data_IF_717440403946
#
_entry.id   IF_717440403946
#
_cell.length_a   1.000
_cell.length_b   1.000
_cell.length_c   1.000
_cell.angle_alpha   90.00
_cell.angle_beta   90.00
_cell.angle_gamma   90.00
#
_symmetry.space_group_name_H-M   'P 1'
#
loop_
_entity.id
_entity.type
_entity.pdbx_description
1 polymer ?
#
# COMPACT_ATOMS: atom_id res chain seq x y z
N UNK A 1 -17.79 19.38 25.01
CA UNK A 1 -16.93 19.76 24.16
C UNK A 1 -15.47 20.07 24.81
N UNK A 2 -15.48 20.22 26.09
CA UNK A 2 -14.42 20.69 26.73
C UNK A 2 -13.68 19.33 27.04
N UNK A 3 -14.23 18.63 26.91
CA UNK A 3 -13.60 17.12 27.45
C UNK A 3 -12.19 16.56 26.40
N UNK A 4 -11.89 17.41 25.59
CA UNK A 4 -10.46 17.02 24.95
C UNK A 4 -9.25 18.40 24.67
N UNK A 5 -10.20 19.79 25.08
CA UNK A 5 -9.43 20.64 25.63
C UNK A 5 -7.95 20.78 26.68
N UNK A 6 -8.25 19.52 27.80
CA UNK A 6 -7.00 19.46 28.34
C UNK A 6 -5.76 18.43 27.60
N UNK A 7 -6.23 17.46 26.55
CA UNK A 7 -5.05 16.72 25.84
C UNK A 7 -5.09 17.47 24.89
N UNK A 8 -5.54 18.13 23.89
CA UNK A 8 -5.01 19.69 22.88
C UNK A 8 -3.85 20.63 23.89
N UNK A 9 -4.21 20.78 25.05
CA UNK A 9 -2.92 21.43 25.98
C UNK A 9 -2.09 21.13 25.87
N UNK A 10 -2.14 19.74 26.35
CA UNK A 10 -1.27 18.70 26.86
C UNK A 10 0.00 18.76 25.68
N UNK A 11 -1.14 18.11 24.62
CA UNK A 11 0.08 17.87 23.47
C UNK A 11 0.97 19.36 22.60
N UNK A 12 -0.06 20.69 22.49
CA UNK A 12 0.95 21.48 22.50
C UNK A 12 1.98 21.87 23.31
N UNK A 13 1.52 21.82 24.55
CA UNK A 13 3.08 22.22 25.74
C UNK A 13 4.17 21.29 25.60
N UNK A 14 3.65 19.82 25.53
CA UNK A 14 5.09 18.51 24.98
C UNK A 14 5.94 18.92 23.76
N UNK A 15 4.49 19.44 22.56
CA UNK A 15 5.40 19.55 21.18
C UNK A 15 6.05 21.25 21.59
N UNK A 16 5.78 22.11 22.34
CA UNK A 16 6.50 23.54 22.46
C UNK A 16 7.98 22.73 23.43
N UNK A 17 7.47 21.73 24.26
CA UNK A 17 8.88 21.72 25.18
C UNK A 17 9.73 21.13 24.44
N UNK A 18 9.73 20.90 22.80
CA UNK A 18 10.70 19.70 21.99
C UNK A 18 11.05 21.24 20.90
N UNK A 19 10.59 22.09 21.02
CA UNK A 19 11.10 23.43 20.07
C UNK A 19 10.32 23.10 18.52
N UNK A 20 8.61 22.29 19.07
CA UNK A 20 7.88 21.85 17.59
C UNK A 20 6.90 23.05 17.93
N UNK A 21 6.47 24.26 17.15
CA UNK A 21 5.63 25.15 17.24
C UNK A 21 4.28 24.56 17.26
N UNK A 22 3.15 24.69 17.66
CA UNK A 22 1.70 24.03 17.38
C UNK A 22 1.04 25.29 17.33
N UNK A 23 0.95 25.73 15.81
CA UNK A 23 0.30 27.03 15.94
C UNK A 23 -1.42 26.75 15.69
N UNK A 24 -1.64 25.39 15.90
CA UNK A 24 -3.37 25.72 15.67
C UNK A 24 -4.11 24.17 16.15
N UNK A 25 -4.92 24.04 17.04
CA UNK A 25 -5.05 22.72 17.26
C UNK A 25 -6.80 22.51 17.19
N UNK A 26 -7.47 21.96 16.19
CA UNK A 26 -8.73 22.14 15.66
C UNK A 26 -9.45 20.72 15.83
N UNK A 27 -10.49 21.18 16.68
CA UNK A 27 -11.79 19.94 16.95
C UNK A 27 -12.84 20.11 15.62
N UNK A 28 -13.00 18.82 14.81
CA UNK A 28 -13.87 18.77 13.66
C UNK A 28 -14.63 17.55 14.44
N UNK A 29 -16.13 17.82 14.24
CA UNK A 29 -17.02 16.80 14.77
C UNK A 29 -18.58 17.63 14.14
N UNK A 30 -19.51 16.68 13.47
CA UNK A 30 -20.62 16.68 13.09
C UNK A 30 -20.84 18.43 11.93
N UNK A 31 -19.64 18.37 11.43
CA UNK A 31 -20.06 19.52 10.06
C UNK A 31 -18.97 20.76 10.83
N UNK A 32 -18.84 20.62 11.68
CA UNK A 32 -18.55 21.93 12.65
C UNK A 32 -17.11 22.12 12.86
N UNK A 33 -16.03 23.17 13.34
CA UNK A 33 -14.81 23.19 13.55
C UNK A 33 -14.99 24.08 14.97
N UNK A 34 -13.88 23.86 15.73
CA UNK A 34 -13.66 24.90 16.62
C UNK A 34 -11.98 24.81 16.68
N UNK A 35 -11.58 26.12 17.55
CA UNK A 35 -10.19 26.26 17.61
C UNK A 35 -9.86 26.01 19.28
N UNK A 36 -8.92 25.23 19.49
CA UNK A 36 -8.69 25.07 21.37
C UNK A 36 -7.39 26.17 20.96
N UNK A 37 -7.05 27.28 20.20
CA UNK A 37 -6.09 28.28 20.70
C UNK A 37 -7.09 29.47 20.69
N UNK A 38 -7.65 30.00 19.96
CA UNK A 38 -8.96 30.97 19.42
C UNK A 38 -9.56 30.68 20.88
N UNK A 39 -9.30 32.33 22.21
CA UNK A 39 -9.87 32.35 23.27
C UNK A 39 -11.33 32.98 22.41
N UNK A 40 -11.04 33.58 21.18
CA UNK A 40 -12.25 34.86 20.91
C UNK A 40 -13.94 34.12 21.24
N UNK A 41 -14.45 34.28 21.87
CA UNK A 41 -15.90 33.38 21.77
C UNK A 41 -17.17 34.03 20.42
N UNK A 42 -16.31 35.03 19.46
CA UNK A 42 -16.90 35.65 18.65
C UNK A 42 -16.58 34.85 17.00
N UNK A 43 -15.29 34.56 17.34
CA UNK A 43 -14.49 33.87 15.98
C UNK A 43 -14.69 32.20 16.40
N UNK A 44 -15.09 31.92 17.54
CA UNK A 44 -15.27 30.27 18.05
C UNK A 44 -16.34 30.35 18.80
N UNK A 45 -17.64 30.15 18.09
CA UNK A 45 -18.96 30.07 19.17
C UNK A 45 -18.72 28.33 19.78
N UNK A 46 -19.90 28.43 20.86
CA UNK A 46 -20.07 27.34 21.05
C UNK A 46 -20.61 26.03 20.72
N UNK A 47 -21.40 26.40 20.20
CA UNK A 47 -22.30 25.64 18.73
C UNK A 47 -20.96 25.15 17.31
N UNK A 48 -20.36 25.52 17.35
CA UNK A 48 -19.26 25.85 16.34
C UNK A 48 -19.18 26.84 14.91
N UNK A 49 -18.47 26.39 14.27
CA UNK A 49 -18.28 27.32 12.82
C UNK A 49 -18.47 26.39 11.84
N UNK A 50 -19.44 26.18 11.16
CA UNK A 50 -19.66 25.26 9.68
C UNK A 50 -18.44 25.40 9.14
N UNK A 51 -18.19 23.89 8.86
CA UNK A 51 -16.99 23.35 8.12
C UNK A 51 -17.97 23.86 6.56
N UNK A 52 -16.80 24.89 5.51
CA UNK A 52 -17.57 25.35 4.79
C UNK A 52 -17.87 23.56 3.62
N UNK A 53 -19.39 23.93 3.43
CA UNK A 53 -19.44 22.82 2.06
C UNK A 53 -18.52 22.52 1.46
N UNK A 54 -18.84 20.85 0.83
CA UNK A 54 -17.95 20.39 -0.39
C UNK A 54 -18.35 21.12 -1.43
N UNK A 55 -17.73 22.16 -1.72
CA UNK A 55 -17.58 22.70 -2.97
C UNK A 55 -15.88 23.29 -3.58
N UNK A 56 -15.35 23.42 -5.13
CA UNK A 56 -14.48 23.97 -5.16
C UNK A 56 -14.05 25.06 -4.49
N UNK A 57 -13.07 25.30 -3.45
CA UNK A 57 -12.89 26.26 -2.65
C UNK A 57 -11.57 26.51 -3.62
N UNK A 58 -10.91 27.39 -2.82
CA UNK A 58 -9.96 28.09 -3.22
C UNK A 58 -8.85 26.81 -3.37
N UNK A 59 -8.64 26.31 -2.06
CA UNK A 59 -7.61 25.53 -1.38
C UNK A 59 -8.27 24.12 -2.12
N UNK A 60 -9.18 23.42 -2.33
CA UNK A 60 -9.50 22.89 -3.22
C UNK A 60 -9.36 22.85 -4.98
N UNK A 61 -9.28 23.79 -5.18
CA UNK A 61 -8.82 24.22 -6.54
C UNK A 61 -7.36 24.35 -6.99
N UNK A 62 -6.49 25.10 -5.83
CA UNK A 62 -5.16 24.75 -5.53
C UNK A 62 -4.99 23.44 -4.87
N UNK A 63 -5.26 23.00 -4.17
CA UNK A 63 -4.75 21.46 -4.29
C UNK A 63 -4.84 20.56 -5.55
N UNK A 64 -5.41 20.81 -6.12
CA UNK A 64 -5.89 19.99 -7.93
C UNK A 64 -5.09 20.39 -8.70
N UNK A 65 -4.89 21.64 -8.35
CA UNK A 65 -3.54 22.17 -9.16
C UNK A 65 -1.99 22.00 -9.23
N UNK A 66 -1.78 21.96 -7.38
CA UNK A 66 -0.71 20.97 -7.34
C UNK A 66 -0.61 19.52 -6.90
N UNK A 67 -1.42 19.10 -7.97
CA UNK A 67 -1.59 17.25 -7.97
C UNK A 67 -2.47 16.87 -6.93
N UNK A 68 -2.89 17.58 -5.76
CA UNK A 68 -3.53 16.57 -4.85
C UNK A 68 -4.83 16.38 -5.11
N UNK A 69 -4.99 15.43 -5.26
CA UNK A 69 -5.84 14.64 -5.46
C UNK A 69 -7.08 14.03 -4.11
N UNK A 70 -7.67 14.66 -4.31
CA UNK A 70 -9.40 13.95 -3.46
C UNK A 70 -9.54 12.71 -3.23
N UNK A 71 -8.43 11.80 -2.75
CA UNK A 71 -9.23 10.51 -2.63
C UNK A 71 -10.35 10.32 -1.48
N UNK A 72 -11.04 9.53 -1.55
CA UNK A 72 -12.59 9.53 -0.73
C UNK A 72 -11.60 9.64 0.57
N UNK A 73 -12.50 9.08 1.53
CA UNK A 73 -12.23 9.41 3.08
C UNK A 73 -11.34 8.59 3.85
N UNK A 74 -10.55 8.29 4.25
CA UNK A 74 -9.41 7.24 5.02
C UNK A 74 -10.34 5.83 5.23
N UNK A 75 -11.68 6.12 5.67
CA UNK A 75 -12.48 5.26 5.66
C UNK A 75 -12.24 3.89 4.74
N UNK A 76 -13.20 5.11 3.37
CA UNK A 76 -13.31 4.34 2.04
C UNK A 76 -11.74 3.51 1.39
N UNK A 77 -10.41 4.36 2.05
CA UNK A 77 -9.24 3.91 1.53
C UNK A 77 -8.85 2.42 1.78
N UNK A 78 -9.08 2.58 3.02
CA UNK A 78 -9.31 1.31 4.38
C UNK A 78 -10.14 0.26 4.27
N UNK A 79 -11.36 0.51 3.85
CA UNK A 79 -12.78 -0.40 3.33
C UNK A 79 -12.40 -0.94 2.16
N UNK A 80 -11.17 -1.23 1.43
CA UNK A 80 -10.63 -1.66 -0.11
C UNK A 80 -9.67 -2.61 0.15
N UNK A 81 -9.34 -2.75 1.57
CA UNK A 81 -8.30 -3.50 2.27
C UNK A 81 -8.64 -4.62 3.24
N UNK A 82 -9.78 -4.07 3.46
CA UNK A 82 -10.47 -5.01 4.92
C UNK A 82 -11.05 -6.18 4.23
N UNK A 83 -10.53 -7.36 5.50
CA UNK A 83 -11.19 -8.71 4.66
C UNK A 83 -12.51 -8.92 4.23
N UNK A 84 -12.90 -10.13 3.07
CA UNK A 84 -14.24 -9.94 2.63
C UNK A 84 -15.04 -10.51 4.32
N UNK A 85 -16.23 -10.24 4.14
CA UNK A 85 -17.33 -10.70 5.11
C UNK A 85 -18.05 -12.32 4.36
N UNK A 86 -19.43 -12.34 4.72
CA UNK A 86 -20.17 -13.70 4.72
C UNK A 86 -20.80 -12.95 3.23
N UNK A 87 -21.57 -13.74 2.03
CA UNK A 87 -21.17 -15.04 2.05
C UNK A 87 -19.50 -15.53 1.42
N UNK A 88 -19.08 -14.70 1.11
CA UNK A 88 -17.38 -15.28 0.37
C UNK A 88 -16.19 -16.09 1.13
N UNK A 89 -16.69 -15.31 2.50
CA UNK A 89 -15.56 -16.04 3.71
C UNK A 89 -15.85 -17.53 3.82
N UNK A 90 -16.57 -17.81 3.94
CA UNK A 90 -16.40 -19.24 4.31
C UNK A 90 -15.89 -20.05 3.51
N UNK A 91 -16.68 -20.14 1.46
CA UNK A 91 -15.74 -20.71 0.69
C UNK A 91 -14.42 -20.26 1.02
N UNK A 92 -14.05 -19.27 1.18
CA UNK A 92 -12.42 -19.12 0.96
C UNK A 92 -11.82 -19.81 1.71
N UNK A 93 -12.09 -19.87 2.89
CA UNK A 93 -11.28 -20.36 4.59
C UNK A 93 -11.44 -21.51 3.34
N UNK A 94 -12.26 -22.19 3.05
CA UNK A 94 -12.02 -24.04 2.92
C UNK A 94 -10.90 -24.02 2.03
N UNK A 95 -10.83 -23.37 1.13
CA UNK A 95 -10.30 -23.04 -0.16
C UNK A 95 -8.57 -22.39 0.34
N UNK A 96 -8.49 -22.36 1.40
CA UNK A 96 -6.75 -21.72 2.18
C UNK A 96 -6.95 -22.79 2.96
N UNK A 97 -7.51 -23.21 3.59
CA UNK A 97 -7.05 -24.88 4.41
C UNK A 97 -6.37 -25.59 3.45
N UNK A 98 -7.22 -26.27 2.74
CA UNK A 98 -6.68 -27.27 1.29
C UNK A 98 -6.15 -26.95 0.48
N UNK A 99 -5.19 -25.61 0.48
CA UNK A 99 -3.98 -24.77 -0.06
C UNK A 99 -3.01 -25.12 0.44
N UNK A 100 -3.54 -24.64 1.93
CA UNK A 100 -2.40 -24.68 3.33
C UNK A 100 -2.05 -26.32 2.83
N UNK A 101 -2.61 -26.80 3.01
CA UNK A 101 -2.40 -28.72 3.40
C UNK A 101 -1.36 -28.95 2.01
N UNK A 102 -2.02 -28.49 1.39
CA UNK A 102 -1.27 -29.14 -0.06
C UNK A 102 0.08 -28.63 -0.56
N UNK A 103 0.22 -27.26 -0.32
CA UNK A 103 1.44 -26.37 -0.54
C UNK A 103 1.91 -26.04 0.35
N UNK A 104 2.05 -25.92 1.48
CA UNK A 104 2.92 -25.73 2.65
C UNK A 104 4.12 -26.68 2.28
N UNK A 105 3.51 -28.41 2.25
CA UNK A 105 4.47 -29.30 2.42
C UNK A 105 5.37 -29.27 1.28
N UNK A 106 4.83 -28.81 -0.08
CA UNK A 106 5.69 -29.03 -0.71
C UNK A 106 6.60 -27.45 -1.16
N UNK A 107 6.13 -26.62 -0.22
CA UNK A 107 6.90 -25.54 0.15
C UNK A 107 8.47 -25.38 0.52
N UNK A 108 8.45 -26.57 1.63
CA UNK A 108 9.47 -27.01 2.87
C UNK A 108 10.33 -28.11 2.28
N UNK A 109 9.77 -28.60 1.36
CA UNK A 109 10.61 -29.28 0.33
C UNK A 109 11.61 -29.25 -0.75
N UNK A 110 13.09 -29.59 -0.73
CA UNK A 110 13.93 -28.98 -1.34
C UNK A 110 14.32 -28.47 -2.74
N UNK A 111 12.72 -29.03 -3.96
CA UNK A 111 12.63 -29.33 -5.22
C UNK A 111 11.68 -28.64 -5.29
N UNK A 112 10.65 -28.58 -4.03
CA UNK A 112 8.92 -28.18 -4.31
C UNK A 112 8.67 -27.29 -4.29
N UNK A 113 9.60 -26.24 -3.34
CA UNK A 113 9.47 -24.84 -3.59
C UNK A 113 9.85 -23.83 -4.61
N UNK A 114 10.40 -24.20 -5.74
CA UNK A 114 11.38 -24.00 -6.95
C UNK A 114 9.68 -24.10 -7.68
N UNK A 115 8.81 -25.47 -7.81
CA UNK A 115 7.90 -25.91 -8.24
C UNK A 115 6.84 -24.77 -8.23
N UNK A 116 6.49 -24.78 -6.89
CA UNK A 116 5.50 -24.10 -6.27
C UNK A 116 5.17 -22.17 -6.99
N UNK A 117 6.76 -21.95 -6.38
CA UNK A 117 7.18 -20.57 -6.74
C UNK A 117 6.99 -20.38 -8.30
N UNK A 118 7.40 -21.46 -9.34
CA UNK A 118 7.40 -20.91 -10.57
C UNK A 118 5.50 -20.54 -10.79
N UNK A 119 4.66 -21.93 -10.51
CA UNK A 119 3.29 -22.12 -10.72
C UNK A 119 2.51 -20.87 -9.83
N UNK A 120 3.21 -20.30 -8.75
CA UNK A 120 2.36 -18.87 -8.23
C UNK A 120 2.70 -17.95 -9.31
N UNK A 121 3.98 -17.77 -10.19
CA UNK A 121 4.26 -16.78 -10.80
C UNK A 121 3.21 -16.81 -12.11
N UNK A 122 3.30 -17.86 -12.78
CA UNK A 122 2.63 -17.89 -13.39
C UNK A 122 1.19 -17.46 -13.32
N UNK A 123 0.30 -18.27 -12.45
CA UNK A 123 -0.95 -17.72 -12.20
C UNK A 123 -1.16 -15.88 -12.11
N UNK A 124 0.01 -15.47 -10.96
CA UNK A 124 0.12 -13.88 -11.02
C UNK A 124 0.04 -13.64 -11.91
N UNK A 125 1.02 -13.58 -12.74
CA UNK A 125 0.75 -13.12 -14.66
C UNK A 125 -0.07 -13.20 -15.46
N UNK A 126 -1.16 -14.40 -15.36
CA UNK A 126 -2.13 -14.70 -16.01
C UNK A 126 -3.55 -13.44 -15.29
N UNK A 127 -3.58 -13.58 -14.24
CA UNK A 127 -3.90 -12.46 -13.64
C UNK A 127 -4.25 -11.17 -13.94
N UNK A 128 -2.93 -10.68 -13.90
CA UNK A 128 -1.73 -9.38 -14.10
C UNK A 128 -2.48 -8.97 -15.80
N UNK A 129 -2.87 -10.11 -16.77
CA UNK A 129 -2.86 -9.84 -18.22
C UNK A 129 -4.38 -9.96 -18.45
N UNK A 130 -5.41 -10.54 -17.23
CA UNK A 130 -6.72 -10.86 -17.28
C UNK A 130 -6.93 -9.05 -16.24
N UNK A 131 -6.71 -8.53 -15.67
CA UNK A 131 -7.37 -7.20 -15.08
C UNK A 131 -6.68 -6.49 -16.20
N UNK A 132 -5.62 -6.15 -16.85
CA UNK A 132 -5.23 -5.36 -17.51
C UNK A 132 -6.11 -5.02 -18.75
N UNK A 133 -6.90 -6.44 -19.18
CA UNK A 133 -8.15 -6.21 -20.08
C UNK A 133 -9.05 -6.10 -19.65
N UNK A 134 -9.46 -6.10 -18.46
CA UNK A 134 -10.80 -6.15 -17.63
C UNK A 134 -10.82 -4.54 -16.84
N UNK A 135 -10.99 -3.21 -17.71
CA UNK A 135 -11.36 -2.19 -17.76
C UNK A 135 -12.47 -2.18 -16.97
N UNK A 136 -12.30 -1.98 -15.42
CA UNK A 136 -13.72 -1.04 -15.14
C UNK A 136 -14.07 -0.41 -15.66
N UNK A 137 -15.90 -0.28 -16.07
CA UNK A 137 -16.49 0.37 -16.65
C UNK A 137 -16.94 2.09 -15.28
N UNK A 138 -17.08 1.68 -14.43
CA UNK A 138 -17.70 2.23 -13.41
C UNK A 138 -16.53 3.58 -12.82
N UNK A 139 -16.62 4.55 -12.55
CA UNK A 139 -15.86 5.59 -11.49
C UNK A 139 -15.14 5.09 -10.25
N UNK A 140 -16.92 4.20 -9.60
CA UNK A 140 -16.17 4.31 -8.41
C UNK A 140 -15.89 2.98 -7.87
N UNK A 141 -14.52 3.43 -6.99
CA UNK A 141 -13.40 2.56 -6.82
C UNK A 141 -13.81 1.10 -6.04
N UNK A 142 -15.46 0.90 -5.19
CA UNK A 142 -16.03 -0.16 -4.41
C UNK A 142 -16.37 -1.22 -5.21
N UNK A 143 -17.12 -0.28 -6.88
CA UNK A 143 -17.42 -1.33 -7.87
C UNK A 143 -16.54 -1.81 -8.10
N UNK A 144 -15.49 -1.19 -8.78
CA UNK A 144 -14.43 -1.75 -9.49
C UNK A 144 -13.70 -3.10 -8.28
N UNK A 145 -13.47 -2.57 -6.82
CA UNK A 145 -13.15 -3.83 -6.39
C UNK A 145 -13.96 -5.25 -6.65
N UNK A 146 -15.15 -4.99 -6.16
CA UNK A 146 -16.14 -6.12 -6.64
C UNK A 146 -16.34 -6.57 -7.55
N UNK A 147 -15.81 -5.93 -8.70
CA UNK A 147 -15.77 -6.83 -10.18
C UNK A 147 -13.79 -7.39 -9.97
N UNK A 148 -12.92 -6.79 -9.61
CA UNK A 148 -11.80 -7.25 -9.28
C UNK A 148 -11.65 -8.92 -8.31
N UNK A 149 -13.18 -8.41 -7.55
CA UNK A 149 -13.43 -9.93 -6.64
C UNK A 149 -13.77 -10.96 -7.31
N UNK A 150 -14.72 -10.58 -8.20
CA UNK A 150 -15.54 -11.83 -8.98
C UNK A 150 -14.96 -12.48 -10.01
N UNK A 151 -13.73 -12.02 -10.93
CA UNK A 151 -12.69 -12.66 -11.47
C UNK A 151 -12.15 -13.35 -10.97
N UNK A 152 -11.84 -13.20 -9.65
CA UNK A 152 -11.17 -13.92 -8.95
C UNK A 152 -11.94 -15.18 -7.99
N UNK A 153 -11.63 -16.42 -8.47
CA UNK A 153 -12.20 -17.75 -7.84
C UNK A 153 -11.15 -18.48 -7.08
N UNK A 154 -11.57 -18.56 -5.48
CA UNK A 154 -11.40 -19.32 -4.55
C UNK A 154 -9.69 -20.18 -4.27
N UNK A 155 -9.59 -21.23 -5.21
CA UNK A 155 -9.12 -22.18 -5.05
C UNK A 155 -7.89 -21.14 -5.77
N UNK A 156 -7.87 -20.41 -7.12
CA UNK A 156 -6.58 -19.51 -7.39
C UNK A 156 -6.07 -18.94 -6.53
N UNK A 157 -7.28 -18.16 -5.56
CA UNK A 157 -6.68 -16.77 -4.78
C UNK A 157 -6.12 -17.63 -3.68
N UNK A 158 -6.35 -18.46 -2.91
CA UNK A 158 -5.72 -19.42 -1.97
C UNK A 158 -4.56 -19.61 -2.31
N UNK A 159 -4.23 -20.52 -3.76
CA UNK A 159 -3.10 -21.06 -4.00
C UNK A 159 -2.13 -19.91 -4.03
N UNK A 160 -2.46 -18.63 -4.56
CA UNK A 160 -2.01 -17.64 -4.40
C UNK A 160 -1.46 -16.77 -3.10
N UNK A 161 -2.17 -16.57 -1.86
CA UNK A 161 -1.89 -16.15 -0.46
C UNK A 161 -0.76 -17.10 0.03
N UNK A 162 -1.16 -18.77 -0.19
CA UNK A 162 -0.13 -19.38 0.43
C UNK A 162 1.16 -19.20 -0.50
N UNK A 163 1.18 -19.21 -1.80
CA UNK A 163 2.18 -19.20 -2.50
C UNK A 163 3.11 -17.64 -2.40
N UNK A 164 2.60 -16.81 -1.59
CA UNK A 164 2.69 -15.36 -1.38
C UNK A 164 3.89 -15.58 -0.28
N UNK A 165 3.37 -16.44 0.48
CA UNK A 165 4.65 -16.88 2.06
C UNK A 165 5.93 -16.89 1.59
N UNK A 166 6.23 -17.51 0.37
CA UNK A 166 7.70 -17.80 -0.07
C UNK A 166 8.72 -16.28 -0.48
N UNK A 167 9.30 -15.45 0.22
CA UNK A 167 9.98 -14.88 0.59
C UNK A 167 10.37 -14.73 -0.94
N UNK A 168 10.66 -15.49 -1.86
CA UNK A 168 11.46 -15.50 -3.63
C UNK A 168 10.39 -15.45 -4.38
N UNK A 169 8.79 -15.50 -3.96
CA UNK A 169 8.24 -15.94 -5.01
C UNK A 169 7.47 -14.57 -4.39
N UNK A 170 6.99 -13.80 -3.66
CA UNK A 170 7.00 -12.31 -3.07
C UNK A 170 8.26 -11.49 -3.43
N UNK A 171 9.31 -11.39 -3.66
CA UNK A 171 10.11 -10.74 -3.72
C UNK A 171 9.94 -10.12 -5.40
N UNK A 172 10.33 -11.58 -6.40
CA UNK A 172 10.05 -11.14 -7.75
C UNK A 172 8.17 -11.02 -7.92
N UNK A 173 7.09 -11.08 -7.33
CA UNK A 173 6.02 -10.04 -7.40
C UNK A 173 6.09 -8.78 -6.95
N UNK A 174 7.09 -8.09 -6.54
CA UNK A 174 7.40 -6.62 -6.21
C UNK A 174 7.79 -6.38 -7.31
N UNK A 175 8.72 -7.10 -8.28
CA UNK A 175 9.11 -6.15 -9.34
C UNK A 175 8.10 -5.42 -10.39
N UNK A 176 6.70 -6.34 -10.56
CA UNK A 176 5.48 -5.20 -11.02
C UNK A 176 5.09 -3.99 -9.95
N UNK A 177 5.98 -3.19 -9.91
CA UNK A 177 5.95 -1.94 -9.13
C UNK A 177 5.42 -0.48 -9.85
N UNK A 178 6.00 -0.85 -10.80
CA UNK A 178 6.02 0.40 -12.35
C UNK A 178 5.95 -0.18 -13.58
N UNK A 179 5.64 0.58 -14.71
CA UNK A 179 5.20 0.44 -16.13
C UNK A 179 3.85 0.25 -16.22
N UNK A 180 3.24 -0.63 -16.74
CA UNK A 180 1.75 -1.22 -17.49
C UNK A 180 1.75 -2.82 -16.45
N UNK A 181 2.47 -3.58 -15.48
CA UNK A 181 1.81 -4.05 -14.84
C UNK A 181 1.62 -3.66 -13.44
N UNK A 182 2.42 -2.33 -13.01
CA UNK A 182 1.93 -1.45 -11.67
C UNK A 182 0.22 -1.54 -11.50
N UNK A 183 -0.73 -0.40 -12.12
CA UNK A 183 -1.86 -0.58 -12.26
C UNK A 183 -2.60 -1.97 -11.83
N UNK A 184 -2.67 -2.94 -12.89
CA UNK A 184 -3.17 -4.38 -12.58
C UNK A 184 -2.93 -5.54 -11.68
N UNK A 185 -1.36 -5.01 -11.25
CA UNK A 185 -0.59 -5.55 -10.15
C UNK A 185 -1.03 -5.24 -8.72
N UNK A 186 -1.59 -3.89 -8.85
CA UNK A 186 -1.97 -2.97 -7.46
C UNK A 186 -3.45 -3.49 -6.91
N UNK A 187 -4.65 -3.67 -8.30
CA UNK A 187 -5.79 -4.20 -8.23
C UNK A 187 -5.46 -5.81 -7.61
N UNK A 188 -4.65 -6.58 -8.28
CA UNK A 188 -4.67 -8.11 -7.79
C UNK A 188 -4.26 -8.00 -6.03
N UNK A 189 -2.89 -7.28 -5.81
CA UNK A 189 -2.99 -7.58 -4.35
C UNK A 189 -3.70 -7.18 -3.38
N UNK A 190 -4.62 -5.97 -3.63
CA UNK A 190 -5.99 -5.58 -3.02
C UNK A 190 -7.06 -6.75 -2.90
N UNK A 191 -6.89 -7.74 -4.28
CA UNK A 191 -8.16 -8.54 -4.49
C UNK A 191 -8.04 -10.03 -3.44
N UNK A 192 -6.38 -9.85 -3.45
CA UNK A 192 -6.21 -11.48 -2.44
C UNK A 192 -5.47 -10.84 -0.82
N UNK A 193 -5.68 -9.63 -0.26
CA UNK A 193 -5.12 -9.22 0.97
C UNK A 193 -7.24 -8.94 1.28
N UNK A 194 -8.00 -8.81 0.58
CA UNK A 194 -9.16 -8.97 1.09
C UNK A 194 -9.50 -9.95 1.05
N UNK A 195 -9.05 -11.19 0.51
CA UNK A 195 -9.72 -12.78 0.73
C UNK A 195 -8.89 -13.56 1.59
N UNK A 196 -7.66 -12.77 2.31
CA UNK A 196 -7.34 -12.75 3.56
C UNK A 196 -8.49 -13.24 4.74
N UNK A 197 -9.13 -13.95 4.63
CA UNK A 197 -10.34 -14.06 5.91
C UNK A 197 -9.89 -15.17 7.26
N UNK A 198 -11.03 -14.85 8.13
CA UNK A 198 -10.65 -16.25 8.96
C UNK A 198 -9.41 -15.90 9.58
N UNK A 199 -9.11 -17.49 10.20
CA UNK A 199 -7.75 -17.56 10.71
C UNK A 199 -6.10 -16.47 9.93
N UNK A 200 -6.73 -16.72 8.80
CA UNK A 200 -5.48 -16.60 7.60
C UNK A 200 -5.38 -15.13 7.31
N UNK A 201 -5.65 -14.11 8.45
CA UNK A 201 -5.44 -12.64 8.52
C UNK A 201 -3.90 -12.75 8.69
N UNK A 202 -3.07 -12.97 9.48
CA UNK A 202 -1.67 -12.84 8.75
C UNK A 202 -1.47 -12.42 7.79
N UNK A 203 -2.06 -13.60 6.57
CA UNK A 203 -1.22 -13.88 5.41
C UNK A 203 -1.60 -13.00 4.29
N UNK A 204 -2.44 -11.78 4.92
CA UNK A 204 -2.65 -10.21 4.20
C UNK A 204 -1.43 -9.30 4.18
N UNK A 205 -0.94 -9.98 5.02
CA UNK A 205 0.75 -9.12 5.14
C UNK A 205 1.66 -8.61 3.50
N UNK A 206 1.77 -10.15 3.24
CA UNK A 206 2.20 -10.09 2.24
C UNK A 206 1.81 -9.51 0.83
N UNK A 207 0.13 -9.42 0.82
CA UNK A 207 -0.52 -8.73 -0.39
C UNK A 207 -0.39 -7.42 -0.15
N UNK A 208 -0.74 -7.09 1.37
CA UNK A 208 -0.96 -6.08 2.06
C UNK A 208 0.29 -4.71 1.57
N UNK A 209 1.60 -5.78 1.75
CA UNK A 209 3.02 -5.16 1.53
C UNK A 209 3.39 -4.87 0.20
N UNK A 210 3.12 -5.61 -0.57
CA UNK A 210 2.85 -5.88 -2.20
C UNK A 210 2.09 -4.61 -2.78
N UNK A 211 0.78 -4.09 -2.20
CA UNK A 211 -0.07 -3.08 -2.41
C UNK A 211 0.36 -1.78 -2.17
N UNK A 212 1.28 -1.71 -1.32
CA UNK A 212 1.71 -0.34 -0.08
C UNK A 212 3.03 -0.06 -1.33
N UNK A 213 3.82 -0.84 -1.29
CA UNK A 213 5.12 -0.94 -2.32
C UNK A 213 4.28 -0.30 -3.84
N UNK A 214 3.62 -0.80 -4.11
CA UNK A 214 3.16 -0.65 -5.47
C UNK A 214 2.34 0.95 -5.74
N UNK A 215 1.68 1.13 -4.96
CA UNK A 215 0.95 2.41 -4.47
C UNK A 215 1.83 3.51 -4.44
N UNK A 216 3.22 3.25 -3.12
CA UNK A 216 4.36 3.79 -2.94
C UNK A 216 4.77 4.19 -4.49
N UNK A 217 5.27 3.50 -5.24
CA UNK A 217 6.15 3.55 -6.29
C UNK A 217 5.68 4.62 -7.15
N UNK A 218 4.40 4.45 -7.49
CA UNK A 218 3.58 5.30 -8.47
C UNK A 218 3.20 6.59 -7.81
N UNK A 219 4.00 6.73 -6.72
CA UNK A 219 3.62 8.14 -6.04
C UNK A 219 2.28 8.53 -5.52
N UNK A 220 1.56 7.20 -5.00
CA UNK A 220 0.25 7.11 -4.44
C UNK A 220 0.73 6.89 -2.65
N UNK A 221 0.73 8.22 -2.35
CA UNK A 221 1.41 7.84 -1.18
C UNK A 221 0.31 8.03 0.16
N UNK A 222 -0.91 8.19 0.22
CA UNK A 222 -1.96 8.01 0.91
C UNK A 222 -1.84 6.51 0.58
N UNK A 223 -2.32 5.97 -0.17
CA UNK A 223 -2.81 4.41 -0.52
C UNK A 223 -1.58 3.69 -0.12
N UNK A 224 -0.16 4.21 -0.45
CA UNK A 224 0.62 3.35 0.36
C UNK A 224 1.37 3.36 1.68
N UNK A 225 0.55 4.56 2.24
CA UNK A 225 0.29 4.30 4.19
C UNK A 225 -0.43 3.39 4.36
N UNK A 226 -1.85 3.61 3.89
CA UNK A 226 -2.47 2.62 4.67
C UNK A 226 -2.38 1.45 4.44
N UNK A 227 -1.69 0.77 3.03
CA UNK A 227 -1.78 -0.35 3.18
C UNK A 227 -0.30 -0.77 3.51
N UNK A 228 0.67 -0.14 4.03
CA UNK A 228 1.69 -0.41 4.99
C UNK A 228 0.81 -0.92 6.33
N UNK A 229 0.19 0.50 7.07
CA UNK A 229 -0.46 0.49 8.19
C UNK A 229 -1.16 -0.60 8.45
N UNK A 230 -2.30 -1.12 7.57
CA UNK A 230 -2.58 -2.14 7.39
C UNK A 230 -2.54 -3.64 7.68
N UNK A 231 -0.91 -3.64 6.30
CA UNK A 231 0.00 -5.02 6.30
C UNK A 231 0.87 -5.21 7.94
N UNK A 232 1.17 -4.17 8.76
CA UNK A 232 1.79 -4.24 10.43
C UNK A 232 0.49 -4.33 11.24
N UNK A 233 -0.65 -4.08 11.11
CA UNK A 233 -1.54 -4.83 11.94
C UNK A 233 -2.03 -5.95 12.20
N UNK A 234 -1.91 -6.51 10.74
CA UNK A 234 -1.70 -8.06 10.23
C UNK A 234 -0.56 -9.04 10.95
N UNK A 235 0.52 -8.46 10.73
CA UNK A 235 1.86 -8.78 10.94
C UNK A 235 2.95 -7.96 11.68
N UNK A 236 2.78 -7.64 12.92
CA UNK A 236 3.65 -6.76 13.33
C UNK A 236 4.91 -7.11 13.11
N UNK A 237 5.73 -8.41 13.21
CA UNK A 237 6.48 -8.35 12.99
C UNK A 237 7.23 -8.61 11.14
N UNK A 238 6.38 -8.56 10.27
CA UNK A 238 6.29 -8.73 9.03
C UNK A 238 7.56 -7.91 8.08
N UNK A 239 8.42 -8.48 8.23
CA UNK A 239 10.08 -7.64 7.92
C UNK A 239 10.57 -6.50 6.92
N UNK A 240 9.15 -7.00 5.85
CA UNK A 240 9.37 -6.41 4.97
C UNK A 240 8.39 -4.97 4.72
N UNK A 241 7.53 -5.10 5.67
CA UNK A 241 6.23 -4.36 5.69
C UNK A 241 6.45 -2.84 6.76
N UNK A 242 7.77 -3.41 7.55
CA UNK A 242 8.68 -2.73 8.47
C UNK A 242 9.63 -1.84 7.76
N UNK A 243 10.43 -2.71 6.77
CA UNK A 243 11.63 -1.83 6.40
C UNK A 243 10.70 -0.65 4.96
N UNK A 244 9.57 -1.03 4.56
CA UNK A 244 8.59 0.55 3.53
C UNK A 244 8.14 0.81 4.61
N UNK A 245 7.45 0.32 5.13
CA UNK A 245 6.73 1.73 6.52
C UNK A 245 7.86 2.58 6.89
N UNK A 246 9.30 2.16 7.39
CA UNK A 246 10.03 2.83 7.79
C UNK A 246 10.58 3.91 7.06
N UNK A 247 10.95 3.47 5.34
CA UNK A 247 11.28 4.06 4.90
C UNK A 247 10.67 5.34 4.19
N UNK A 248 9.47 5.18 4.01
CA UNK A 248 8.38 5.56 3.40
C UNK A 248 7.76 7.14 4.96
N UNK A 249 7.98 6.69 6.08
CA UNK A 249 8.25 7.79 7.18
C UNK A 249 9.14 8.74 7.04
N UNK A 250 10.58 8.05 6.93
CA UNK A 250 11.40 8.87 7.02
C UNK A 250 11.72 9.71 5.76
N UNK A 251 10.82 9.29 4.54
CA UNK A 251 10.73 10.35 3.38
C UNK A 251 10.91 10.51 2.31
N UNK A 252 11.69 9.01 2.21
CA UNK A 252 12.61 8.46 1.21
C UNK A 252 12.31 8.62 0.00
N UNK A 253 12.79 8.15 -0.72
CA UNK A 253 12.32 8.61 -2.46
C UNK A 253 12.51 6.39 -2.75
N UNK A 254 11.37 6.50 -3.22
CA UNK A 254 11.29 5.02 -3.70
C UNK A 254 12.34 4.25 -4.38
N UNK A 255 12.74 5.28 -5.43
CA UNK A 255 13.42 5.41 -6.55
C UNK A 255 14.87 4.11 -6.65
N UNK A 256 15.84 4.14 -5.20
CA UNK A 256 16.53 3.48 -4.93
C UNK A 256 16.38 1.93 -4.40
N UNK A 257 15.34 1.88 -4.31
CA UNK A 257 14.63 0.50 -4.26
C UNK A 257 14.60 -0.03 -5.62
N UNK A 258 13.71 0.71 -6.57
CA UNK A 258 13.63 0.49 -7.62
C UNK A 258 14.48 0.19 -8.88
N UNK A 259 15.52 0.75 -8.34
CA UNK A 259 17.19 0.58 -9.33
C UNK A 259 17.50 -0.66 -8.94
N UNK A 260 17.90 -0.97 -7.56
CA UNK A 260 17.62 -2.36 -7.19
C UNK A 260 17.34 -3.72 -7.68
N UNK A 261 15.43 -3.68 -7.53
CA UNK A 261 14.68 -4.37 -7.91
C UNK A 261 14.79 -4.71 -9.53
N UNK A 262 15.11 -3.61 -10.05
CA UNK A 262 15.52 -3.63 -12.23
C UNK A 262 16.97 -4.64 -11.98
N UNK A 263 17.96 -4.02 -11.52
CA UNK A 263 19.12 -4.74 -11.71
C UNK A 263 19.55 -6.27 -11.04
N UNK A 264 18.52 -6.77 -9.76
CA UNK A 264 18.00 -8.16 -9.37
C UNK A 264 17.19 -8.44 -10.57
N UNK A 265 16.43 -7.91 -11.30
CA UNK A 265 15.75 -9.06 -12.37
C UNK A 265 16.63 -8.92 -13.36
N UNK A 266 17.40 -7.87 -14.19
CA UNK A 266 18.26 -8.13 -14.81
C UNK A 266 19.11 -9.15 -14.95
N UNK A 267 19.79 -9.42 -13.65
CA UNK A 267 20.48 -10.03 -13.49
C UNK A 267 20.19 -11.80 -13.51
N UNK A 268 19.04 -11.84 -13.08
CA UNK A 268 18.67 -13.32 -13.04
C UNK A 268 17.73 -13.31 -14.64
N UNK A 269 17.57 -12.41 -15.42
CA UNK A 269 16.97 -12.81 -17.54
C UNK A 269 18.69 -12.59 -18.02
N UNK A 270 19.62 -12.38 -17.09
CA UNK A 270 20.78 -12.92 -18.54
C UNK A 270 21.09 -11.81 -18.99
N UNK A 271 20.72 -10.58 -18.74
CA UNK A 271 20.90 -9.37 -19.43
C UNK A 271 22.07 -8.73 -18.53
N UNK A 272 23.17 -8.68 -19.10
CA UNK A 272 24.41 -7.90 -18.76
C UNK A 272 23.97 -6.28 -19.36
N UNK A 273 23.89 -6.25 -18.18
CA UNK A 273 23.71 -4.31 -18.50
C UNK A 273 25.02 -3.91 -19.13
N UNK A 274 25.44 -2.82 -19.80
CA UNK A 274 26.26 -2.54 -20.45
C UNK A 274 27.33 -1.89 -19.13
N UNK A 275 28.65 -2.08 -18.91
CA UNK A 275 29.97 -1.38 -18.07
C UNK A 275 29.47 -0.10 -18.41
N UNK A 276 28.66 0.91 -17.05
CA UNK A 276 28.81 2.15 -16.65
C UNK A 276 30.36 2.53 -17.24
N UNK A 277 30.43 3.49 -18.34
CA UNK A 277 31.84 3.53 -18.91
C UNK A 277 32.27 4.60 -18.27
N UNK A 278 33.26 4.22 -17.09
CA UNK A 278 34.04 5.54 -16.59
C UNK A 278 34.59 6.57 -16.92
N UNK A 279 34.83 7.42 -17.45
CA UNK A 279 36.02 8.39 -18.51
C UNK A 279 36.25 9.18 -17.38
N UNK A 280 37.40 8.70 -16.98
CA UNK A 280 38.15 9.37 -15.89
C UNK A 280 39.32 8.75 -15.25
N UNK A 281 40.33 8.06 -16.58
CA UNK A 281 42.36 7.91 -16.50
C UNK A 281 42.67 8.22 -17.95
N UNK A 282 42.16 9.70 -18.01
CA UNK A 282 44.05 10.21 -19.16
C UNK A 282 45.22 10.42 -18.19
N UNK A 283 45.37 9.96 -17.82
CA UNK A 283 46.82 10.32 -17.13
C UNK A 283 47.97 10.57 -18.23
N UNK A 284 48.21 11.41 -19.08
CA UNK A 284 48.97 11.60 -20.19
C UNK A 284 50.37 11.51 -19.64
N UNK A 285 50.95 10.78 -19.65
CA UNK A 285 52.99 10.79 -20.28
C UNK A 285 53.35 11.26 -21.16
N UNK A 286 53.94 12.54 -21.55
CA UNK A 286 54.51 12.60 -22.71
C UNK A 286 55.68 13.59 -22.74
N UNK A 287 57.08 12.97 -22.07
CA UNK A 287 58.59 13.73 -22.47
C UNK A 287 59.09 12.77 -23.22
N UNK A 288 59.75 13.15 -24.21
CA UNK A 288 60.94 13.70 -23.69
C UNK A 288 61.33 15.20 -23.84
#
# INVERSE_FOLDING_TARGET
>A
MLRLAPLAQSLRTACGARDIPVYEALCLSAGHYWSYCCPDAACCPREGRPVGASGTSAMAAAAAYAGIQVRGSLREMERRLTPLGSPVAEPQEKALDVASETLVPRMLAPDGCTAVRAQTLRLARSWIARLREALPDDDECARADAHDDALIGHEEAAAMIVGLQDRKTRDRAAEWMEGTDSRPALRLWRALARRCVGPYGEHAAAPLTLAGWVAWSEGDRPSARIALDHALRSDPDYVFARLLHRAFNDGMDPEPLRRCMRKERDARQGRRLPREHDPGSSVGRHLP
#
